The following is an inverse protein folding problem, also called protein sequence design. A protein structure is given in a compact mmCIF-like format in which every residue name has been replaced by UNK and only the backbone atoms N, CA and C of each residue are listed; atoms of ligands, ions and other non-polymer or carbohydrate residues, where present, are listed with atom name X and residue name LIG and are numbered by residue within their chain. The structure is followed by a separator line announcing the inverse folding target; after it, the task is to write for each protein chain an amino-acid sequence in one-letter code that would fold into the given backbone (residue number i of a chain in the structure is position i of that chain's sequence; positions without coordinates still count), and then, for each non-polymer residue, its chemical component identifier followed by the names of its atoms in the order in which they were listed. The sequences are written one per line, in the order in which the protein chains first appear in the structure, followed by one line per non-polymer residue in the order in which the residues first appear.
data_IF_535951105420
#
_entry.id   IF_535951105420
#
_cell.length_a   1.000
_cell.length_b   1.000
_cell.length_c   1.000
_cell.angle_alpha   90.00
_cell.angle_beta   90.00
_cell.angle_gamma   90.00
#
_symmetry.space_group_name_H-M   'P 1'
#
loop_
_entity.id
_entity.type
_entity.pdbx_description
1 polymer ?
#
# COMPACT_ATOMS: atom_id res chain seq x y z
N UNK A 1 -7.13 -5.14 28.91
CA UNK A 1 -6.89 -4.40 28.00
C UNK A 1 -6.50 -5.31 26.94
N UNK A 2 -6.56 -5.97 26.02
CA UNK A 2 -5.51 -6.53 25.16
C UNK A 2 -4.18 -5.29 24.45
N UNK A 3 -3.05 -6.07 24.92
CA UNK A 3 -2.19 -5.08 23.93
C UNK A 3 -1.83 -5.71 22.53
N UNK A 4 -1.47 -4.88 21.35
CA UNK A 4 -0.75 -5.25 20.19
C UNK A 4 0.22 -6.37 20.39
N UNK A 5 1.18 -6.15 21.43
CA UNK A 5 2.17 -7.44 21.79
C UNK A 5 1.72 -8.39 22.22
N UNK A 6 0.45 -8.71 23.36
CA UNK A 6 0.17 -9.54 24.01
C UNK A 6 -0.67 -10.37 22.53
N UNK A 7 -1.29 -9.68 21.47
CA UNK A 7 -2.60 -10.19 20.32
C UNK A 7 -1.36 -11.17 19.44
N UNK A 8 -0.19 -10.59 19.29
CA UNK A 8 1.19 -11.09 18.28
C UNK A 8 1.25 -11.67 18.85
N UNK A 9 1.71 -11.77 20.51
CA UNK A 9 2.35 -13.15 21.06
C UNK A 9 1.44 -14.53 20.87
N UNK A 10 -0.43 -14.26 21.23
CA UNK A 10 -1.08 -15.25 20.93
C UNK A 10 -1.21 -15.78 19.70
N UNK A 11 -0.90 -15.04 18.43
CA UNK A 11 -1.51 -15.03 16.97
C UNK A 11 -0.25 -15.82 16.48
N UNK A 12 1.29 -15.62 17.33
CA UNK A 12 2.84 -16.65 16.88
C UNK A 12 2.39 -17.87 17.94
N UNK A 13 1.39 -17.98 18.88
CA UNK A 13 1.60 -19.17 19.30
C UNK A 13 0.38 -20.24 18.05
N UNK A 14 -0.42 -19.52 18.08
CA UNK A 14 -1.68 -20.00 17.03
C UNK A 14 -0.84 -20.84 15.24
N UNK A 15 0.25 -19.59 14.73
CA UNK A 15 1.42 -19.86 13.59
C UNK A 15 2.21 -21.12 13.89
N UNK A 16 2.66 -21.46 15.11
CA UNK A 16 3.08 -23.09 15.39
C UNK A 16 2.30 -24.26 15.10
N UNK A 17 1.22 -23.94 14.98
CA UNK A 17 -0.09 -25.21 14.93
C UNK A 17 -0.55 -25.51 13.49
N UNK A 18 -0.62 -26.90 13.48
CA UNK A 18 -1.03 -27.20 11.94
C UNK A 18 -1.95 -26.22 11.14
N UNK A 19 -3.29 -26.04 12.21
CA UNK A 19 -4.46 -24.92 11.88
C UNK A 19 -3.98 -23.52 11.75
N UNK A 20 -2.45 -23.12 12.21
CA UNK A 20 -2.46 -21.41 12.15
C UNK A 20 -1.05 -21.46 11.05
N UNK A 21 -0.64 -22.70 10.28
CA UNK A 21 0.36 -22.69 9.23
C UNK A 21 -0.29 -22.08 7.85
N UNK A 22 -1.46 -22.20 7.52
CA UNK A 22 -1.89 -20.61 6.83
C UNK A 22 -2.64 -19.43 7.02
N UNK A 23 -2.06 -18.98 7.86
CA UNK A 23 -2.27 -17.83 8.49
C UNK A 23 -1.13 -16.65 8.06
N UNK A 24 -1.63 -15.63 7.81
CA UNK A 24 -0.96 -14.28 7.50
C UNK A 24 0.39 -14.48 8.43
N UNK A 25 1.52 -14.25 8.07
CA UNK A 25 2.97 -13.79 9.08
C UNK A 25 2.47 -12.19 9.45
N UNK A 26 1.82 -12.10 10.99
CA UNK A 26 2.27 -10.42 11.33
C UNK A 26 2.87 -10.57 12.47
N UNK A 27 3.73 -9.16 11.93
CA UNK A 27 4.45 -8.20 12.79
C UNK A 27 4.23 -6.95 13.62
N UNK A 28 4.62 -6.68 14.63
CA UNK A 28 4.74 -5.02 15.15
C UNK A 28 5.13 -4.62 14.26
N UNK A 29 4.83 -3.08 14.23
CA UNK A 29 4.98 -2.04 13.25
C UNK A 29 4.77 -0.80 13.30
N UNK A 30 4.71 0.41 12.84
CA UNK A 30 4.57 1.82 12.69
C UNK A 30 4.30 2.15 11.48
N UNK A 31 3.92 3.11 11.12
CA UNK A 31 2.91 3.72 9.92
C UNK A 31 3.02 5.17 10.09
N UNK A 32 4.19 5.83 9.33
CA UNK A 32 3.88 7.61 9.12
C UNK A 32 3.08 7.49 7.88
N UNK A 33 2.01 8.63 7.98
CA UNK A 33 1.31 9.36 6.93
C UNK A 33 1.67 10.56 6.53
N UNK A 34 2.04 10.95 5.07
CA UNK A 34 1.38 12.78 5.28
C UNK A 34 0.21 12.91 4.17
N UNK A 35 -0.09 13.67 4.16
CA UNK A 35 -1.83 13.73 3.25
C UNK A 35 -1.37 15.53 2.56
N UNK A 36 -1.31 15.17 1.25
CA UNK A 36 -1.66 16.55 0.47
C UNK A 36 -2.69 16.95 -0.61
N UNK A 37 -3.24 17.89 -0.24
CA UNK A 37 -4.43 17.89 -0.86
C UNK A 37 -4.31 19.10 -2.38
N UNK A 38 -4.85 18.49 -3.64
CA UNK A 38 -4.49 19.40 -4.55
C UNK A 38 -6.07 19.83 -5.28
N UNK A 39 -6.38 20.97 -6.03
CA UNK A 39 -7.10 21.44 -6.37
C UNK A 39 -7.07 20.92 -7.99
N UNK A 40 -5.71 21.00 -8.55
CA UNK A 40 -5.51 20.93 -9.76
C UNK A 40 -4.72 19.44 -10.35
N UNK A 41 -4.85 19.32 -11.32
CA UNK A 41 -4.93 17.85 -11.59
C UNK A 41 -3.06 18.01 -12.34
N UNK A 42 -2.91 19.09 -12.44
CA UNK A 42 -1.13 19.28 -13.27
C UNK A 42 -0.03 19.37 -11.78
N UNK A 43 -0.90 19.93 -10.44
CA UNK A 43 -0.21 20.35 -9.49
C UNK A 43 0.03 19.07 -8.81
N UNK A 44 -1.27 18.24 -8.64
CA UNK A 44 -0.76 16.46 -8.24
C UNK A 44 -0.08 15.92 -8.87
N UNK A 45 0.15 16.15 -10.00
CA UNK A 45 1.23 15.58 -10.90
C UNK A 45 2.01 15.71 -10.86
N UNK A 46 2.72 17.00 -10.21
CA UNK A 46 4.04 17.51 -10.70
C UNK A 46 4.27 17.19 -9.11
N UNK A 47 3.65 16.80 -7.98
CA UNK A 47 3.66 16.61 -6.45
C UNK A 47 3.92 15.04 -6.69
N UNK A 48 3.43 14.37 -7.26
CA UNK A 48 3.34 12.59 -7.52
C UNK A 48 4.77 12.28 -8.49
N UNK A 49 5.41 13.04 -9.59
CA UNK A 49 6.31 13.26 -10.07
C UNK A 49 7.90 13.23 -9.37
N UNK A 50 7.53 14.61 -8.48
CA UNK A 50 8.65 14.51 -7.69
C UNK A 50 9.14 13.35 -6.96
N UNK A 51 8.44 12.68 -6.50
CA UNK A 51 8.65 11.24 -5.33
C UNK A 51 9.79 10.06 -6.19
N UNK A 52 10.35 10.61 -7.26
CA UNK A 52 10.40 9.89 -8.63
C UNK A 52 9.78 8.16 -8.31
N UNK A 53 8.61 7.85 -8.38
CA UNK A 53 8.00 6.44 -7.95
C UNK A 53 8.78 5.71 -9.35
N UNK A 54 9.31 4.54 -9.09
CA UNK A 54 10.03 3.37 -9.74
C UNK A 54 9.19 2.24 -10.17
N UNK A 55 7.91 2.03 -9.37
CA UNK A 55 6.64 1.34 -9.84
C UNK A 55 5.86 1.61 -9.64
N UNK A 56 4.57 1.03 -10.00
CA UNK A 56 2.72 1.20 -9.75
C UNK A 56 1.99 1.24 -10.81
N UNK A 57 0.92 1.35 -10.64
CA UNK A 57 -0.27 1.71 -11.39
C UNK A 57 -0.60 2.60 -11.31
N UNK A 58 -1.67 2.91 -12.84
CA UNK A 58 -2.00 4.72 -12.26
C UNK A 58 -3.33 4.45 -13.29
N UNK A 59 -4.30 5.05 -13.12
CA UNK A 59 -5.54 4.79 -13.42
C UNK A 59 -5.87 5.97 -13.80
N UNK A 60 -5.83 6.48 -15.03
CA UNK A 60 -6.54 7.33 -16.01
C UNK A 60 -7.87 7.56 -16.45
N UNK A 61 -9.09 8.72 -16.75
CA UNK A 61 -10.16 8.16 -17.52
C UNK A 61 -10.57 7.58 -18.64
N UNK A 62 -9.41 7.45 -19.49
CA UNK A 62 -9.65 6.98 -20.54
C UNK A 62 -8.38 5.33 -20.59
N UNK A 63 -7.81 5.77 -19.81
CA UNK A 63 -6.37 4.68 -19.88
C UNK A 63 -5.92 4.51 -18.70
N UNK A 64 -5.34 2.75 -18.22
CA UNK A 64 -4.66 2.31 -17.49
C UNK A 64 -3.83 1.53 -17.71
N UNK A 65 -2.86 2.15 -16.66
CA UNK A 65 -1.36 1.28 -17.11
C UNK A 65 -0.57 0.83 -15.65
N UNK A 66 0.28 -0.03 -15.77
CA UNK A 66 1.17 -0.22 -14.80
C UNK A 66 2.83 -0.26 -15.58
N UNK A 67 3.18 0.24 -14.44
CA UNK A 67 4.83 0.82 -14.79
C UNK A 67 5.73 0.16 -13.41
N UNK A 68 7.52 -0.32 -14.62
CA UNK A 68 8.17 -0.83 -13.21
C UNK A 68 9.54 -0.45 -13.80
N UNK A 69 9.72 0.65 -14.45
CA UNK A 69 10.86 1.30 -15.14
C UNK A 69 10.65 2.73 -14.94
N UNK A 70 10.16 3.29 -13.60
CA UNK A 70 9.90 4.37 -13.16
C UNK A 70 8.62 5.11 -13.80
N UNK A 71 8.50 6.65 -13.91
CA UNK A 71 6.92 7.03 -14.21
C UNK A 71 6.93 7.46 -15.67
N UNK A 72 6.25 6.74 -16.12
CA UNK A 72 5.62 7.27 -17.63
C UNK A 72 5.15 8.81 -17.89
N UNK A 73 5.62 8.96 -19.16
CA UNK A 73 4.93 10.55 -19.34
C UNK A 73 3.55 10.26 -19.48
N UNK A 74 2.49 11.12 -19.13
CA UNK A 74 1.48 11.18 -19.26
C UNK A 74 0.79 11.88 -20.60
N UNK A 75 0.24 10.76 -21.29
CA UNK A 75 -0.46 11.28 -22.80
C UNK A 75 -2.22 12.73 -22.87
N UNK A 76 -1.41 13.48 -23.05
CA UNK A 76 -3.02 13.93 -22.83
C UNK A 76 -4.27 13.13 -23.73
N UNK A 77 -4.34 12.26 -24.30
CA UNK A 77 -5.24 11.34 -24.19
C UNK A 77 -5.74 10.18 -23.00
N UNK A 78 -5.24 10.31 -22.49
CA UNK A 78 -5.16 9.61 -21.24
C UNK A 78 -6.80 10.34 -20.54
N UNK A 79 -6.13 11.18 -20.43
CA UNK A 79 -7.53 12.28 -19.32
C UNK A 79 -6.86 12.15 -17.75
N UNK A 80 -7.61 13.05 -17.13
CA UNK A 80 -7.20 13.61 -16.04
C UNK A 80 -6.81 11.88 -14.68
N UNK A 81 -5.92 11.61 -14.42
CA UNK A 81 -5.66 10.69 -13.14
C UNK A 81 -6.42 10.51 -11.98
N UNK A 82 -7.30 9.83 -11.93
CA UNK A 82 -8.27 9.29 -11.26
C UNK A 82 -7.84 8.56 -9.56
N UNK A 83 -6.90 7.63 -9.63
CA UNK A 83 -6.44 7.01 -8.82
C UNK A 83 -4.79 6.40 -9.53
N UNK A 84 -3.63 6.61 -8.31
CA UNK A 84 -2.46 5.62 -8.82
C UNK A 84 -2.22 5.03 -7.16
N UNK A 85 -1.48 3.89 -7.46
CA UNK A 85 -0.23 3.78 -6.45
C UNK A 85 0.41 3.89 -6.80
N UNK A 86 2.11 3.84 -6.42
CA UNK A 86 3.47 3.44 -6.68
C UNK A 86 3.97 3.75 -5.33
N UNK A 87 5.61 3.10 -5.75
CA UNK A 87 6.41 3.20 -4.51
C UNK A 87 7.87 3.70 -5.43
N UNK A 88 8.49 4.53 -4.16
CA UNK A 88 10.03 4.89 -4.48
C UNK A 88 10.96 3.81 -4.65
N UNK A 89 12.07 4.27 -4.61
CA UNK A 89 13.42 3.32 -4.64
C UNK A 89 13.39 3.37 -2.91
N UNK A 90 13.00 4.15 -2.17
CA UNK A 90 13.11 4.34 -0.88
C UNK A 90 12.25 3.73 -0.37
N UNK A 91 11.42 2.76 -0.58
CA UNK A 91 10.27 1.92 -0.26
C UNK A 91 9.14 2.99 0.48
N UNK A 92 8.77 4.10 -0.12
CA UNK A 92 8.58 4.90 0.26
C UNK A 92 6.45 4.66 -0.80
N UNK A 93 5.45 4.12 0.15
CA UNK A 93 4.34 4.06 -1.24
C UNK A 93 3.89 5.54 -1.04
N UNK A 94 3.05 5.98 -2.31
CA UNK A 94 2.36 6.95 -2.73
C UNK A 94 1.37 6.19 -2.93
N UNK A 95 -0.25 6.97 -2.92
CA UNK A 95 -1.62 6.94 -3.29
C UNK A 95 -2.15 8.16 -3.35
N UNK A 96 -2.80 7.99 -4.70
CA UNK A 96 -3.58 9.18 -4.96
C UNK A 96 -5.50 8.65 -4.66
N UNK A 97 -6.08 9.91 -4.70
CA UNK A 97 -7.60 9.19 -4.70
C UNK A 97 -7.87 10.66 -5.32
N UNK A 98 -9.20 10.36 -5.83
CA UNK A 98 -10.17 11.48 -6.21
C UNK A 98 -11.69 11.54 -5.88
N UNK A 99 -11.69 12.49 -4.48
CA UNK A 99 -12.97 12.12 -3.56
C UNK A 99 -13.70 12.53 -4.07
N UNK A 100 -15.32 12.13 -4.09
CA UNK A 100 -16.81 12.58 -4.66
C UNK A 100 -16.80 14.08 -4.48
N UNK A 101 -15.96 15.01 -3.62
CA UNK A 101 -15.98 16.37 -3.90
C UNK A 101 -15.56 17.19 -4.28
N UNK A 102 -14.58 16.17 -5.18
CA UNK A 102 -13.23 16.94 -6.13
C UNK A 102 -12.30 17.03 -5.54
N UNK A 103 -11.43 17.38 -6.45
CA UNK A 103 -9.82 17.73 -6.13
C UNK A 103 -9.46 16.40 -6.16
N UNK A 104 -7.83 16.42 -5.38
CA UNK A 104 -7.16 15.12 -5.19
C UNK A 104 -6.48 15.09 -4.37
N UNK A 105 -6.11 14.30 -3.54
CA UNK A 105 -5.03 13.66 -2.53
C UNK A 105 -4.30 12.78 -2.80
N UNK A 106 -2.93 13.19 -2.36
CA UNK A 106 -1.72 12.54 -2.38
C UNK A 106 -1.42 11.96 -1.11
N UNK A 107 -1.58 10.80 -0.35
CA UNK A 107 -1.00 10.35 0.69
C UNK A 107 0.48 9.67 0.48
N UNK A 108 1.12 9.84 1.60
CA UNK A 108 2.44 9.27 1.45
C UNK A 108 2.42 8.52 3.00
N UNK A 109 3.12 6.93 2.52
CA UNK A 109 3.02 6.18 3.33
C UNK A 109 4.13 5.48 3.66
N UNK A 110 4.96 5.92 4.66
CA UNK A 110 6.15 5.65 5.67
C UNK A 110 6.12 4.42 6.39
N UNK A 111 6.70 2.78 5.86
CA UNK A 111 6.28 2.06 6.87
C UNK A 111 7.59 2.21 8.03
N UNK A 112 7.42 2.09 9.25
CA UNK A 112 8.13 2.11 10.54
C UNK A 112 8.53 0.90 10.84
N UNK A 113 9.96 0.05 11.37
CA UNK A 113 10.26 -0.73 11.67
C UNK A 113 9.57 -1.46 13.02
N UNK A 114 9.18 -0.58 14.11
CA UNK A 114 8.26 -0.45 15.13
C UNK A 114 7.15 0.39 14.97
N UNK A 115 6.34 -0.01 16.49
CA UNK A 115 5.23 0.62 16.44
C UNK A 115 4.32 -0.28 17.01
N UNK A 116 2.77 0.82 17.28
CA UNK A 116 1.62 -0.10 18.05
C UNK A 116 0.80 -0.34 17.13
N UNK A 117 0.72 -1.20 15.56
CA UNK A 117 0.11 -1.60 14.57
C UNK A 117 0.75 -2.75 14.21
N UNK A 118 0.01 -3.61 14.34
CA UNK A 118 0.34 -4.84 13.57
C UNK A 118 0.09 -4.84 12.36
N UNK A 119 1.37 -5.52 11.23
CA UNK A 119 1.02 -5.62 9.85
C UNK A 119 1.12 -6.80 9.24
N UNK A 120 0.95 -7.38 8.23
CA UNK A 120 0.99 -8.17 7.08
C UNK A 120 1.11 -7.95 5.82
N UNK A 121 1.73 -8.93 5.14
CA UNK A 121 2.00 -8.68 3.53
C UNK A 121 0.80 -9.52 2.72
N UNK A 122 0.19 -9.00 1.61
CA UNK A 122 -0.52 -9.51 1.15
C UNK A 122 -0.33 -9.30 -0.74
N UNK A 123 -1.01 -10.42 -1.55
CA UNK A 123 -0.84 -10.27 -3.03
C UNK A 123 -1.93 -10.60 -3.68
N UNK A 124 -2.19 -9.50 -4.43
CA UNK A 124 -3.82 -9.60 -5.16
C UNK A 124 -2.94 -9.90 -6.87
N UNK A 125 -4.23 -10.23 -7.66
CA UNK A 125 -3.37 -10.23 -9.21
C UNK A 125 -3.72 -9.02 -9.67
N UNK A 126 -2.41 -9.03 -10.45
CA UNK A 126 -2.25 -8.12 -11.33
C UNK A 126 -3.34 -7.88 -12.89
N UNK A 127 -3.91 -7.47 -13.11
CA UNK A 127 -4.44 -7.17 -14.13
C UNK A 127 -3.28 -7.68 -15.73
N UNK A 128 -2.40 -7.26 -15.83
CA UNK A 128 -1.07 -7.12 -16.55
C UNK A 128 -0.72 -8.51 -16.24
N UNK A 129 -0.62 -10.06 -16.93
CA UNK A 129 0.33 -10.78 -16.89
C UNK A 129 1.52 -10.91 -16.93
N UNK A 130 2.06 -9.61 -16.82
CA UNK A 130 3.81 -9.13 -17.11
C UNK A 130 4.25 -8.79 -15.65
N UNK A 131 3.07 -8.47 -15.23
CA UNK A 131 3.53 -7.57 -13.85
C UNK A 131 3.28 -8.39 -12.25
N UNK A 132 3.24 -10.04 -12.54
CA UNK A 132 2.69 -10.94 -11.79
C UNK A 132 1.67 -10.62 -10.60
N UNK A 133 2.00 -10.19 -9.68
CA UNK A 133 1.12 -9.95 -8.12
C UNK A 133 0.83 -8.69 -8.14
N UNK A 134 0.30 -7.96 -7.52
CA UNK A 134 0.30 -6.64 -6.60
C UNK A 134 0.73 -6.79 -5.23
N UNK A 135 1.63 -6.04 -4.72
CA UNK A 135 2.03 -6.78 -3.26
C UNK A 135 1.61 -5.69 -2.18
N UNK A 136 1.06 -5.53 -1.12
CA UNK A 136 0.96 -4.51 -0.08
C UNK A 136 1.02 -5.13 0.99
N UNK A 137 1.40 -4.26 1.69
CA UNK A 137 1.61 -4.03 3.31
C UNK A 137 0.33 -3.93 3.62
N UNK A 138 -0.53 -4.13 4.62
CA UNK A 138 -1.76 -4.02 5.60
C UNK A 138 -1.50 -3.38 7.00
N UNK A 139 -1.79 -2.76 7.68
CA UNK A 139 -1.50 -2.41 8.73
C UNK A 139 -2.93 -2.26 9.60
N UNK A 140 -2.91 -3.17 10.69
CA UNK A 140 -4.60 -3.19 11.91
C UNK A 140 -3.97 -2.54 13.08
N UNK A 141 -4.77 -2.07 13.42
CA UNK A 141 -5.10 -1.18 14.85
C UNK A 141 -5.73 -1.68 16.03
N UNK A 142 -5.69 -2.16 17.00
CA UNK A 142 -6.82 -2.51 17.92
C UNK A 142 -7.38 -1.52 18.44
N UNK A 143 -8.73 -1.50 18.11
CA UNK A 143 -10.12 -0.96 18.60
C UNK A 143 -10.55 -2.25 19.73
N UNK A 144 -11.23 -1.06 20.67
CA UNK A 144 -11.71 -1.64 22.26
C UNK A 144 -13.01 -2.22 21.70
N UNK A 145 -14.01 -1.69 20.65
CA UNK A 145 -15.17 -2.31 20.25
C UNK A 145 -15.09 -3.21 19.30
N UNK A 146 -14.36 -2.46 18.39
CA UNK A 146 -14.04 -3.86 16.83
C UNK A 146 -13.84 -4.91 16.77
N UNK A 147 -12.02 -4.71 17.60
CA UNK A 147 -11.15 -5.44 17.64
C UNK A 147 -9.90 -5.27 16.62
N UNK A 148 -9.09 -6.15 15.95
CA UNK A 148 -8.69 -5.97 15.16
C UNK A 148 -8.93 -5.38 13.43
N UNK A 149 -8.94 -3.91 13.52
CA UNK A 149 -9.34 -3.47 12.67
C UNK A 149 -8.00 -2.59 11.52
N UNK A 150 -8.42 -2.96 10.44
CA UNK A 150 -7.14 -2.15 9.35
C UNK A 150 -7.41 -0.68 9.01
N UNK A 151 -5.98 -0.53 9.39
CA UNK A 151 -5.53 1.49 9.49
C UNK A 151 -5.10 1.65 8.05
N UNK A 152 -4.61 1.41 7.31
CA UNK A 152 -3.96 1.10 6.34
C UNK A 152 -3.46 0.06 5.10
N UNK A 153 -3.67 0.30 3.91
CA UNK A 153 -2.99 -0.90 2.90
C UNK A 153 -1.91 0.31 1.83
N UNK A 154 -0.74 -0.28 1.71
CA UNK A 154 0.09 0.41 1.19
C UNK A 154 0.70 -0.38 -0.16
N UNK A 155 0.55 -0.20 -1.29
CA UNK A 155 1.12 -0.69 -2.14
C UNK A 155 2.57 -0.72 -2.02
N UNK A 156 3.43 -1.79 -2.09
CA UNK A 156 5.20 -1.88 -1.48
C UNK A 156 5.52 -2.82 -3.01
N UNK A 157 4.78 -2.73 -4.62
CA UNK A 157 5.74 -3.09 -5.60
C UNK A 157 4.89 -3.95 -5.91
N UNK A 158 5.53 -5.05 -7.26
CA UNK A 158 4.82 -6.54 -7.82
C UNK A 158 5.85 -6.83 -7.31
N UNK A 159 5.68 -8.28 -7.38
CA UNK A 159 6.60 -9.55 -7.37
C UNK A 159 5.72 -11.17 -7.16
N UNK A 160 6.23 -11.71 -7.21
CA UNK A 160 6.03 -13.46 -6.93
C UNK A 160 5.82 -13.35 -5.43
N UNK A 161 4.44 -14.77 -5.18
CA UNK A 161 4.29 -14.91 -4.36
C UNK A 161 5.52 -16.15 -3.67
N UNK A 162 6.03 -15.01 -2.79
CA UNK A 162 7.52 -15.91 -1.98
C UNK A 162 6.48 -16.65 -1.07
N UNK A 163 6.33 -18.16 -0.95
CA UNK A 163 6.11 -18.64 0.09
C UNK A 163 6.66 -18.27 1.56
N UNK A 164 7.58 -17.79 1.40
CA UNK A 164 8.01 -17.51 3.14
C UNK A 164 7.29 -15.62 3.59
N UNK A 165 6.92 -15.39 2.81
CA UNK A 165 6.11 -14.09 3.37
C UNK A 165 7.01 -12.83 4.34
N UNK A 166 8.37 -13.01 3.66
CA UNK A 166 8.95 -11.79 3.93
C UNK A 166 8.52 -10.62 3.50
N UNK A 167 7.90 -9.95 4.76
CA UNK A 167 7.55 -8.28 4.50
C UNK A 167 8.96 -7.36 3.91
N UNK A 168 9.70 -7.69 3.10
CA UNK A 168 10.44 -6.66 3.04
C UNK A 168 10.29 -5.81 1.83
#
# INVERSE_FOLDING_TARGET
MTTPAQLLTDYQTLCGTRAGSELPRMHAAGLQQRQQSFDGHAELWAAFSAHAPVMGWLQFQSHQLAFHDGLPHPAPEWGLLLQAEAVTADKLSLSVHRPPSGGWTLIESQHLPQGDLLCDCVHHLAHDPRLDRLRYRRYWRLDPELGAVQAAACFIGFGHHDAKGACE
#
